data_IF_589255262733
#
_entry.id   IF_589255262733
#
_cell.length_a   1.000
_cell.length_b   1.000
_cell.length_c   1.000
_cell.angle_alpha   90.00
_cell.angle_beta   90.00
_cell.angle_gamma   90.00
#
_symmetry.space_group_name_H-M   'P 1'
#
loop_
_entity.id
_entity.type
_entity.pdbx_description
1 polymer ?
#
# COMPACT_ATOMS: atom_id res chain seq x y z
N UNK A 1 12.15 3.01 -5.77
CA UNK A 1 12.13 2.48 -7.29
C UNK A 1 10.91 3.41 -8.35
N UNK A 2 9.75 3.43 -7.44
CA UNK A 2 8.64 4.13 -8.54
C UNK A 2 8.68 5.24 -8.93
N UNK A 3 9.05 5.93 -8.20
CA UNK A 3 9.83 7.77 -7.78
C UNK A 3 10.74 7.93 -8.92
N UNK A 4 11.56 6.71 -8.92
CA UNK A 4 12.54 7.14 -10.30
C UNK A 4 12.50 7.09 -11.40
N UNK A 5 11.42 6.28 -11.93
CA UNK A 5 10.46 6.10 -12.86
C UNK A 5 9.94 7.32 -13.25
N UNK A 6 9.40 7.75 -11.87
CA UNK A 6 8.14 9.32 -12.02
C UNK A 6 9.52 9.95 -12.59
N UNK A 7 10.50 10.67 -11.69
CA UNK A 7 11.47 11.58 -12.48
C UNK A 7 12.47 11.50 -13.66
N UNK A 8 12.70 9.88 -14.22
CA UNK A 8 13.21 10.22 -15.44
C UNK A 8 12.04 10.28 -16.98
N UNK A 9 10.69 10.11 -16.28
CA UNK A 9 9.58 10.45 -17.10
C UNK A 9 9.37 11.89 -17.23
N UNK A 10 9.22 12.85 -15.85
CA UNK A 10 9.47 14.02 -15.65
C UNK A 10 10.17 14.52 -16.86
N UNK A 11 11.83 14.36 -17.15
CA UNK A 11 13.06 14.79 -17.39
C UNK A 11 12.99 14.62 -18.94
N UNK A 12 12.84 13.18 -19.48
CA UNK A 12 13.03 12.68 -20.68
C UNK A 12 11.32 12.33 -21.52
N UNK A 13 10.20 12.52 -21.31
CA UNK A 13 9.33 12.81 -22.27
C UNK A 13 8.59 14.04 -22.06
N UNK A 14 7.93 14.28 -23.56
CA UNK A 14 7.27 15.39 -23.99
C UNK A 14 5.60 15.72 -22.80
N UNK A 15 4.86 14.38 -23.52
CA UNK A 15 3.69 13.88 -22.47
C UNK A 15 4.75 13.30 -21.17
N UNK A 16 4.03 14.25 -20.05
CA UNK A 16 4.61 13.89 -18.71
C UNK A 16 3.39 12.95 -18.06
N UNK A 17 2.59 11.97 -18.49
CA UNK A 17 1.29 11.13 -17.61
C UNK A 17 2.06 10.12 -17.30
N UNK A 18 1.79 9.78 -15.87
CA UNK A 18 2.20 8.86 -15.21
C UNK A 18 0.84 8.13 -14.82
N UNK A 19 0.64 6.95 -14.60
CA UNK A 19 -0.68 5.76 -13.85
C UNK A 19 0.05 5.02 -12.57
N UNK A 20 -0.09 5.45 -11.93
CA UNK A 20 0.19 4.67 -10.71
C UNK A 20 -1.04 3.93 -9.51
N UNK A 21 -1.00 2.40 -10.02
CA UNK A 21 -1.61 1.58 -9.82
C UNK A 21 -1.37 0.58 -8.69
N UNK A 22 -2.55 0.54 -7.76
CA UNK A 22 -2.13 -0.01 -6.63
C UNK A 22 -3.56 -0.77 -6.03
N UNK A 23 -3.00 -1.72 -5.51
CA UNK A 23 -4.18 -2.47 -5.04
C UNK A 23 -5.45 -2.35 -4.42
N UNK A 24 -5.43 -0.97 -3.57
CA UNK A 24 -6.25 -0.97 -2.33
C UNK A 24 -6.72 0.54 -2.30
N UNK A 25 -7.61 0.99 -2.03
CA UNK A 25 -8.11 2.67 -1.71
C UNK A 25 -7.16 2.78 -0.98
N UNK A 26 -7.14 2.19 0.33
CA UNK A 26 -5.86 3.23 1.28
C UNK A 26 -5.02 3.57 1.24
N UNK A 27 -4.15 2.15 0.68
CA UNK A 27 -2.62 2.43 0.13
C UNK A 27 -2.74 3.56 -1.24
N UNK A 28 -4.05 3.63 -2.28
CA UNK A 28 -4.04 4.94 -3.11
C UNK A 28 -3.87 6.05 -2.41
N UNK A 29 -5.30 6.65 -1.43
CA UNK A 29 -4.82 7.79 -0.53
C UNK A 29 -3.76 7.92 0.04
N UNK A 30 -2.82 7.28 1.04
CA UNK A 30 -1.09 6.92 1.52
C UNK A 30 -0.50 7.66 0.22
N UNK A 31 -0.53 6.98 -0.69
CA UNK A 31 0.60 7.40 -1.84
C UNK A 31 -0.01 8.97 -2.30
N UNK A 32 -1.04 8.74 -2.54
CA UNK A 32 -1.78 10.76 -2.87
C UNK A 32 -0.79 11.23 -1.97
N UNK A 33 -1.35 11.24 -0.40
CA UNK A 33 -0.77 12.19 0.16
C UNK A 33 0.71 11.90 0.23
N UNK A 34 1.40 11.38 0.29
CA UNK A 34 2.79 11.24 -0.22
C UNK A 34 3.87 12.23 -1.71
N UNK A 35 2.92 11.13 -2.50
CA UNK A 35 3.30 12.10 -3.79
C UNK A 35 2.47 13.24 -3.90
N UNK A 36 1.50 13.65 -3.44
CA UNK A 36 1.32 15.56 -3.54
C UNK A 36 2.31 15.94 -2.36
N UNK A 37 3.15 15.66 -1.66
CA UNK A 37 4.45 16.44 -0.62
C UNK A 37 5.24 16.79 -1.53
N UNK A 38 5.72 15.67 -2.64
CA UNK A 38 6.90 15.19 -2.81
C UNK A 38 6.70 15.98 -4.58
N UNK A 39 5.78 15.40 -5.21
CA UNK A 39 5.72 15.69 -6.55
C UNK A 39 5.00 16.95 -6.97
N UNK A 40 3.77 16.93 -6.08
CA UNK A 40 3.07 18.37 -6.22
C UNK A 40 3.10 19.48 -6.04
N UNK A 41 2.72 20.39 -5.81
CA UNK A 41 3.26 22.33 -5.86
C UNK A 41 3.89 22.67 -4.68
N UNK A 42 4.45 21.73 -3.81
CA UNK A 42 5.21 21.78 -2.46
C UNK A 42 6.56 21.47 -2.72
N UNK A 43 6.38 20.46 -4.29
CA UNK A 43 7.63 19.23 -4.00
C UNK A 43 7.85 20.29 -5.53
N UNK A 44 7.68 19.68 -6.52
CA UNK A 44 8.08 19.51 -8.27
C UNK A 44 7.31 20.61 -9.10
N UNK A 45 6.08 21.22 -8.31
CA UNK A 45 5.00 21.22 -8.78
C UNK A 45 4.40 20.64 -10.11
N UNK A 46 4.24 19.16 -9.80
CA UNK A 46 3.47 18.67 -10.82
C UNK A 46 1.68 18.56 -10.21
N UNK A 47 0.88 18.42 -11.26
CA UNK A 47 -0.65 18.00 -10.73
C UNK A 47 -0.64 16.48 -10.75
N UNK A 48 -0.92 16.35 -9.42
CA UNK A 48 -1.09 14.53 -8.51
C UNK A 48 -2.41 14.45 -8.39
N UNK A 49 -3.41 13.61 -8.70
CA UNK A 49 -4.50 13.46 -8.58
C UNK A 49 -4.74 11.66 -8.65
N UNK A 50 -6.19 11.31 -8.17
CA UNK A 50 -6.35 10.53 -7.64
C UNK A 50 -7.79 9.86 -8.58
N UNK A 51 -7.87 9.20 -8.84
CA UNK A 51 -9.37 8.71 -9.61
C UNK A 51 -10.33 8.49 -8.46
N UNK A 52 -11.46 8.60 -8.99
CA UNK A 52 -12.61 8.56 -8.06
C UNK A 52 -13.66 7.58 -8.64
N UNK A 53 -13.52 7.16 -9.20
CA UNK A 53 -14.25 5.87 -9.84
C UNK A 53 -15.60 6.69 -11.12
N UNK A 54 -15.88 7.93 -11.18
CA UNK A 54 -16.67 8.72 -11.87
C UNK A 54 -15.85 8.45 -13.54
N UNK A 55 -16.03 7.65 -14.33
CA UNK A 55 -15.89 7.82 -15.29
C UNK A 55 -15.98 8.93 -16.46
N UNK A 56 -16.65 9.83 -16.57
CA UNK A 56 -16.23 11.36 -17.00
C UNK A 56 -15.32 12.23 -16.16
N UNK A 57 -15.55 12.48 -14.89
CA UNK A 57 -14.67 13.02 -13.87
C UNK A 57 -13.44 12.17 -14.05
N UNK A 58 -12.86 11.27 -13.54
CA UNK A 58 -11.43 10.38 -13.95
C UNK A 58 -11.00 10.68 -15.95
N UNK A 59 -11.67 10.83 -16.58
CA UNK A 59 -11.01 11.04 -17.92
C UNK A 59 -10.17 12.48 -18.26
N UNK A 60 -11.24 13.57 -17.09
CA UNK A 60 -10.51 14.63 -17.28
C UNK A 60 -9.20 14.57 -16.58
N UNK A 61 -9.67 14.24 -14.88
CA UNK A 61 -8.19 14.18 -13.98
C UNK A 61 -6.89 13.79 -14.97
N UNK A 62 -7.37 12.31 -15.89
CA UNK A 62 -6.26 11.70 -16.33
C UNK A 62 -5.24 12.58 -17.35
N UNK A 63 -6.22 13.10 -17.70
CA UNK A 63 -6.32 14.74 -19.08
C UNK A 63 -5.45 15.65 -18.65
N UNK A 64 -5.74 16.09 -17.25
CA UNK A 64 -4.78 17.59 -16.29
C UNK A 64 -3.95 17.14 -15.62
N UNK A 65 -3.43 16.02 -15.47
CA UNK A 65 -2.43 15.39 -14.25
C UNK A 65 -1.33 14.69 -15.28
N UNK A 66 -0.21 14.84 -14.23
CA UNK A 66 1.01 14.70 -14.29
C UNK A 66 0.96 13.28 -14.11
N UNK A 67 0.46 13.00 -12.59
CA UNK A 67 0.24 11.35 -12.01
C UNK A 67 -0.73 11.52 -11.49
N UNK A 68 -1.14 10.06 -11.95
CA UNK A 68 -2.69 9.81 -11.34
C UNK A 68 -2.45 8.25 -10.45
N UNK A 69 -3.43 8.59 -9.63
CA UNK A 69 -3.15 7.07 -8.54
C UNK A 69 -4.57 6.80 -8.89
N UNK A 70 -4.49 5.21 -9.23
CA UNK A 70 -5.23 4.89 -9.26
C UNK A 70 -5.68 3.35 -8.76
N UNK A 71 -6.74 2.67 -8.10
CA UNK A 71 -6.56 1.03 -7.94
C UNK A 71 -7.37 0.89 -9.16
N UNK A 72 -6.81 -0.88 -9.49
CA UNK A 72 -7.49 -1.89 -10.44
C UNK A 72 -9.05 -1.35 -11.17
N UNK A 73 -10.09 -1.24 -10.05
CA UNK A 73 -11.18 -1.15 -10.52
C UNK A 73 -11.71 0.20 -11.21
N UNK A 74 -11.04 1.09 -10.75
CA UNK A 74 -11.28 2.08 -11.08
C UNK A 74 -10.59 2.77 -12.87
N UNK A 75 -9.08 2.23 -12.76
CA UNK A 75 -8.23 2.14 -13.99
C UNK A 75 -8.75 1.30 -15.11
N UNK A 76 -9.85 0.36 -15.01
CA UNK A 76 -10.24 -0.68 -15.54
C UNK A 76 -11.73 -0.03 -16.10
N UNK A 77 -12.24 0.66 -15.58
CA UNK A 77 -13.27 1.58 -15.92
C UNK A 77 -12.97 2.70 -17.30
N UNK A 78 -11.72 2.95 -16.69
CA UNK A 78 -11.23 3.82 -17.68
C UNK A 78 -10.77 3.67 -19.26
N UNK A 79 -10.00 2.07 -18.97
CA UNK A 79 -9.30 1.57 -20.19
C UNK A 79 -9.09 0.63 -20.49
N UNK A 80 -10.74 0.46 -20.66
CA UNK A 80 -11.99 -0.84 -21.70
C UNK A 80 -11.68 0.42 -22.95
N UNK A 81 -12.39 1.86 -22.77
CA UNK A 81 -12.58 1.92 -24.15
C UNK A 81 -11.07 3.26 -25.00
N UNK A 82 -9.86 2.65 -24.45
CA UNK A 82 -8.66 3.23 -24.96
C UNK A 82 -8.87 3.68 -26.02
N UNK A 83 -9.52 2.99 -27.16
CA UNK A 83 -9.34 3.50 -28.62
C UNK A 83 -10.15 4.61 -29.06
N UNK A 84 -11.05 5.19 -28.36
CA UNK A 84 -11.67 6.26 -28.46
C UNK A 84 -10.96 7.68 -26.91
N UNK A 85 -10.32 7.02 -25.74
CA UNK A 85 -9.78 8.17 -25.48
C UNK A 85 -8.37 7.86 -25.20
N UNK A 86 -8.34 9.23 -25.91
CA UNK A 86 -6.99 9.70 -26.07
C UNK A 86 -6.04 10.04 -24.84
N UNK A 87 -6.37 10.29 -23.83
CA UNK A 87 -5.43 10.60 -22.76
C UNK A 87 -4.92 9.14 -22.58
N UNK A 88 -5.83 8.30 -22.39
CA UNK A 88 -5.48 6.69 -22.00
C UNK A 88 -4.61 6.25 -23.06
N UNK A 89 -4.33 6.38 -24.56
CA UNK A 89 -3.25 6.46 -24.96
C UNK A 89 -2.04 6.64 -25.15
N UNK A 90 -2.04 8.12 -24.57
CA UNK A 90 -0.88 9.44 -23.93
C UNK A 90 -0.34 8.85 -22.43
N UNK A 91 -0.56 7.68 -21.89
CA UNK A 91 0.04 7.55 -20.93
C UNK A 91 1.50 7.08 -21.08
N UNK A 92 2.38 7.90 -20.67
CA UNK A 92 3.78 7.10 -20.68
C UNK A 92 4.67 6.31 -19.89
N UNK A 93 4.12 6.61 -18.45
CA UNK A 93 4.13 5.42 -17.77
C UNK A 93 3.52 4.65 -16.67
N UNK A 94 3.21 3.44 -16.83
CA UNK A 94 2.41 2.99 -16.36
C UNK A 94 2.90 1.95 -15.02
N UNK A 95 2.51 2.30 -13.45
CA UNK A 95 3.20 1.57 -12.88
C UNK A 95 1.79 0.69 -11.97
N UNK A 96 2.39 -0.56 -11.94
CA UNK A 96 1.41 -1.46 -11.03
C UNK A 96 2.17 -1.92 -9.91
N UNK A 97 1.48 -1.81 -8.86
CA UNK A 97 2.10 -1.74 -7.33
C UNK A 97 1.60 -3.47 -6.73
N UNK A 98 2.43 -4.02 -5.89
CA UNK A 98 1.91 -5.13 -5.18
C UNK A 98 1.44 -6.23 -6.40
N UNK A 99 2.10 -6.35 -6.97
CA UNK A 99 1.84 -6.98 -8.33
C UNK A 99 1.61 -9.07 -7.68
N UNK A 100 2.85 -9.11 -6.80
CA UNK A 100 2.38 -10.69 -5.57
C UNK A 100 0.58 -10.78 -5.24
N UNK A 101 0.06 -10.14 -5.27
CA UNK A 101 -1.21 -10.18 -5.11
C UNK A 101 -2.46 -10.32 -6.39
N UNK A 102 -2.08 -10.24 -7.48
CA UNK A 102 -2.71 -11.12 -8.37
C UNK A 102 -3.36 -12.37 -8.59
N UNK A 103 -3.12 -13.24 -7.25
CA UNK A 103 -4.08 -14.28 -6.64
C UNK A 103 -5.03 -14.00 -5.46
N UNK A 104 -5.19 -12.54 -5.62
CA UNK A 104 -5.98 -11.79 -4.11
C UNK A 104 -7.16 -11.91 -5.21
N UNK A 105 -8.07 -12.82 -4.26
CA UNK A 105 -9.69 -12.81 -4.72
C UNK A 105 -10.91 -11.53 -5.52
N UNK A 106 -10.17 -10.53 -4.47
CA UNK A 106 -11.04 -9.46 -5.24
C UNK A 106 -10.43 -8.31 -6.37
N UNK A 107 -8.85 -8.27 -6.10
CA UNK A 107 -8.43 -7.39 -6.73
C UNK A 107 -7.70 -7.85 -8.03
N UNK A 108 -7.14 -8.96 -7.57
CA UNK A 108 -6.11 -10.07 -8.84
C UNK A 108 -6.74 -9.97 -10.12
N UNK A 109 -7.91 -10.48 -10.24
CA UNK A 109 -8.16 -10.37 -11.83
C UNK A 109 -8.22 -9.11 -12.57
N UNK A 110 -8.73 -8.09 -12.15
CA UNK A 110 -9.16 -6.79 -12.54
C UNK A 110 -7.31 -5.94 -12.79
N UNK A 111 -6.62 -6.48 -11.55
CA UNK A 111 -5.49 -6.06 -11.95
C UNK A 111 -4.47 -6.72 -13.09
N UNK A 112 -4.82 -8.01 -13.07
CA UNK A 112 -4.28 -9.08 -14.55
C UNK A 112 -4.82 -7.90 -15.70
N UNK A 113 -6.08 -7.86 -15.97
CA UNK A 113 -6.10 -7.25 -16.96
C UNK A 113 -6.07 -5.60 -17.35
N UNK A 114 -5.64 -5.24 -15.92
CA UNK A 114 -5.10 -3.58 -16.61
C UNK A 114 -3.86 -3.53 -17.59
N UNK A 115 -2.97 -4.54 -16.16
CA UNK A 115 -1.34 -4.76 -16.94
C UNK A 115 -1.35 -5.47 -18.21
N UNK A 116 -2.25 -6.34 -18.54
CA UNK A 116 -2.67 -6.89 -19.95
C UNK A 116 -2.75 -6.23 -21.13
N UNK A 117 -3.78 -5.35 -20.66
CA UNK A 117 -4.81 -4.01 -21.42
C UNK A 117 -3.38 -3.11 -21.67
N UNK A 118 -2.60 -2.73 -20.75
CA UNK A 118 -1.53 -1.67 -20.93
C UNK A 118 -0.71 -2.19 -21.90
N UNK A 119 -0.19 -3.25 -21.57
CA UNK A 119 0.68 -4.14 -22.37
C UNK A 119 0.44 -4.14 -23.79
N UNK A 120 -0.86 -4.31 -24.08
CA UNK A 120 -1.93 -4.35 -25.13
C UNK A 120 -1.43 -3.44 -26.04
N UNK A 121 -2.44 -2.19 -25.29
CA UNK A 121 -1.98 -0.70 -25.42
C UNK A 121 -0.43 -0.16 -26.50
N UNK A 122 0.17 -0.29 -25.66
CA UNK A 122 1.50 -0.52 -25.81
C UNK A 122 2.02 -0.67 -27.18
N UNK A 123 1.71 -2.09 -27.34
CA UNK A 123 2.50 -2.61 -28.44
C UNK A 123 1.78 -2.41 -29.78
N UNK A 124 0.11 -2.39 -29.53
CA UNK A 124 -0.33 -1.72 -30.87
C UNK A 124 -0.11 -0.25 -31.33
N UNK A 125 -0.28 1.15 -30.33
CA UNK A 125 0.75 2.03 -30.75
C UNK A 125 1.84 2.03 -31.12
N UNK A 126 2.56 1.15 -30.51
CA UNK A 126 4.36 0.89 -31.22
C UNK A 126 4.28 0.84 -32.67
N UNK A 127 3.62 -0.31 -33.13
CA UNK A 127 3.12 -0.74 -34.26
C UNK A 127 2.82 0.25 -35.27
N UNK A 128 1.49 1.15 -35.06
CA UNK A 128 1.13 2.11 -35.28
C UNK A 128 2.15 2.76 -35.47
N UNK A 129 2.92 4.05 -34.39
CA UNK A 129 4.13 4.90 -34.78
C UNK A 129 5.09 4.36 -35.37
N UNK A 130 5.10 3.08 -35.63
CA UNK A 130 6.37 2.63 -36.52
C UNK A 130 6.63 2.69 -38.26
N UNK A 131 4.90 2.55 -38.57
CA UNK A 131 4.09 2.59 -39.55
C UNK A 131 4.86 4.23 -40.21
N UNK A 132 4.25 5.18 -39.36
CA UNK A 132 3.84 6.22 -39.72
C UNK A 132 5.24 7.29 -40.02
N UNK A 133 6.19 7.05 -38.89
CA UNK A 133 7.85 7.57 -38.99
C UNK A 133 7.76 8.12 -37.88
N UNK A 134 6.60 8.68 -37.32
CA UNK A 134 6.88 9.61 -35.68
C UNK A 134 7.91 8.96 -34.65
N UNK A 135 8.55 10.13 -34.42
CA UNK A 135 9.28 9.69 -33.09
C UNK A 135 8.37 9.60 -31.81
N UNK A 136 7.50 8.07 -31.67
CA UNK A 136 6.84 7.75 -30.34
C UNK A 136 7.46 6.78 -29.32
N UNK A 137 7.35 7.59 -28.42
CA UNK A 137 8.09 6.76 -27.26
C UNK A 137 7.13 5.90 -26.19
N UNK A 138 7.14 4.79 -26.34
CA UNK A 138 6.33 3.52 -26.11
C UNK A 138 5.69 4.03 -24.75
N UNK A 139 4.77 3.95 -24.06
CA UNK A 139 4.18 3.57 -22.36
C UNK A 139 5.65 2.48 -21.85
N UNK A 140 6.06 2.85 -20.87
CA UNK A 140 6.76 2.27 -20.39
C UNK A 140 5.93 1.83 -18.82
N UNK A 141 6.04 0.62 -18.93
CA UNK A 141 5.41 -0.55 -18.24
C UNK A 141 6.25 -1.10 -16.60
N UNK A 142 6.41 -0.50 -15.52
CA UNK A 142 6.96 -0.89 -13.99
C UNK A 142 5.99 -2.21 -13.00
N UNK A 143 6.63 -3.39 -13.38
CA UNK A 143 6.33 -4.09 -11.97
C UNK A 143 6.37 -4.05 -10.71
N UNK A 144 6.13 -3.79 -9.52
CA UNK A 144 6.42 -3.69 -7.99
C UNK A 144 5.72 -4.85 -7.36
N UNK A 145 6.58 -5.58 -6.79
CA UNK A 145 6.18 -6.60 -5.91
C UNK A 145 7.63 -7.70 -4.72
N UNK A 146 6.64 -8.07 -3.78
CA UNK A 146 7.48 -8.61 -2.91
C UNK A 146 8.11 -9.56 -3.77
N UNK A 147 8.82 -10.59 -3.12
CA UNK A 147 9.78 -11.80 -3.18
C UNK A 147 8.85 -12.87 -3.94
N UNK A 148 8.96 -12.91 -5.35
CA UNK A 148 7.89 -13.95 -6.17
C UNK A 148 8.75 -15.44 -6.13
N UNK A 149 8.54 -16.54 -6.49
CA UNK A 149 9.64 -17.80 -6.95
C UNK A 149 8.85 -17.59 -8.86
N UNK A 150 7.57 -17.12 -9.05
CA UNK A 150 7.45 -17.26 -10.52
C UNK A 150 7.83 -16.10 -11.05
N UNK A 151 9.25 -15.35 -10.55
CA UNK A 151 9.20 -13.32 -11.28
C UNK A 151 9.44 -13.87 -12.89
N UNK A 152 10.05 -14.32 -13.07
CA UNK A 152 10.13 -14.49 -14.63
C UNK A 152 9.48 -14.62 -15.76
N UNK A 153 8.02 -15.40 -15.25
CA UNK A 153 6.46 -15.61 -16.04
C UNK A 153 5.94 -14.36 -15.68
N UNK A 154 6.29 -13.66 -14.33
CA UNK A 154 5.55 -12.23 -14.20
C UNK A 154 6.00 -11.27 -15.12
N UNK A 155 7.50 -11.06 -15.09
CA UNK A 155 8.39 -10.25 -16.27
C UNK A 155 7.88 -10.45 -18.07
N UNK A 156 7.82 -11.95 -18.52
CA UNK A 156 7.56 -12.45 -19.63
C UNK A 156 6.06 -11.80 -19.74
N UNK A 157 4.88 -12.02 -18.74
CA UNK A 157 3.65 -11.45 -19.16
C UNK A 157 4.40 -9.86 -19.03
N UNK A 158 4.48 -9.39 -18.46
CA UNK A 158 4.88 -7.78 -18.60
C UNK A 158 5.40 -6.89 -19.70
N UNK A 159 6.02 -8.22 -20.57
CA UNK A 159 7.03 -7.89 -21.49
C UNK A 159 8.25 -7.40 -20.89
N UNK A 160 8.66 -7.30 -19.79
CA UNK A 160 10.36 -7.02 -19.13
C UNK A 160 11.08 -8.04 -19.63
N UNK A 161 12.05 -7.30 -20.24
CA UNK A 161 13.44 -8.41 -20.52
C UNK A 161 14.29 -8.65 -18.94
N UNK A 162 14.88 -9.99 -19.15
CA UNK A 162 15.69 -10.51 -17.87
C UNK A 162 16.47 -9.93 -17.40
N UNK A 163 16.81 -8.87 -18.06
CA UNK A 163 18.25 -7.88 -17.85
C UNK A 163 17.09 -6.61 -16.85
N UNK A 164 15.85 -6.77 -17.58
CA UNK A 164 15.31 -5.65 -16.37
C UNK A 164 14.39 -6.52 -15.10
N UNK A 165 14.65 -7.57 -15.04
CA UNK A 165 13.91 -8.33 -13.59
C UNK A 165 14.71 -8.41 -12.58
N UNK A 166 14.42 -7.32 -11.71
CA UNK A 166 15.20 -8.03 -10.63
C UNK A 166 14.17 -8.36 -9.04
N UNK A 167 14.15 -9.31 -9.08
CA UNK A 167 14.31 -10.86 -8.11
C UNK A 167 14.94 -10.76 -7.42
N UNK A 168 14.48 -9.87 -5.71
CA UNK A 168 15.34 -10.17 -4.46
C UNK A 168 15.14 -11.78 -3.60
N UNK A 169 15.69 -12.46 -3.10
CA UNK A 169 15.27 -13.30 -2.14
C UNK A 169 14.58 -12.45 -0.88
N UNK A 170 13.73 -13.01 0.10
CA UNK A 170 13.00 -12.82 1.16
C UNK A 170 13.89 -11.91 2.49
N UNK A 171 15.15 -12.42 2.37
CA UNK A 171 16.31 -12.45 3.32
C UNK A 171 16.97 -10.95 2.96
N UNK A 172 17.10 -10.16 1.32
CA UNK A 172 17.71 -9.25 1.15
C UNK A 172 16.52 -8.31 1.59
N UNK A 173 16.72 -7.17 3.03
CA UNK A 173 15.69 -6.27 3.46
C UNK A 173 16.61 -5.28 3.64
N UNK A 174 16.33 -3.81 3.71
CA UNK A 174 17.48 -2.61 4.71
C UNK A 174 17.55 -2.60 5.96
N UNK A 175 16.34 -3.40 6.71
CA UNK A 175 16.27 -3.97 8.29
C UNK A 175 16.04 -5.81 8.08
N UNK A 176 17.19 -6.08 8.83
CA UNK A 176 16.64 -7.87 9.29
C UNK A 176 15.94 -8.03 9.77
N UNK A 177 15.24 -9.05 9.32
CA UNK A 177 14.24 -9.59 10.28
C UNK A 177 13.92 -11.00 10.96
N UNK A 178 14.30 -10.91 11.88
CA UNK A 178 13.75 -12.38 12.90
C UNK A 178 12.62 -12.94 12.91
N UNK A 179 12.32 -13.69 12.30
CA UNK A 179 10.87 -14.57 12.67
C UNK A 179 11.27 -15.90 13.52
N UNK A 180 10.18 -15.64 14.37
CA UNK A 180 10.09 -17.13 15.56
C UNK A 180 8.74 -17.26 15.45
N UNK A 181 8.52 -18.76 14.92
CA UNK A 181 7.52 -19.52 14.95
C UNK A 181 7.11 -20.14 16.35
N UNK A 182 6.25 -19.77 17.16
CA UNK A 182 5.40 -20.79 17.95
C UNK A 182 4.32 -21.39 17.76
N UNK A 183 4.28 -22.52 17.87
CA UNK A 183 2.86 -23.72 17.49
C UNK A 183 2.25 -23.48 18.83
N UNK A 184 0.84 -23.85 19.03
CA UNK A 184 0.10 -24.15 20.03
C UNK A 184 -0.86 -25.24 19.78
N UNK A 185 -0.68 -26.12 20.10
CA UNK A 185 -1.45 -27.29 19.82
C UNK A 185 -2.72 -27.13 20.69
N UNK A 186 -4.01 -26.90 20.68
CA UNK A 186 -4.87 -26.31 21.34
C UNK A 186 -5.83 -26.60 20.27
N UNK A 187 -6.79 -27.33 20.17
CA UNK A 187 -8.18 -27.41 19.26
C UNK A 187 -8.95 -26.18 19.59
N UNK A 188 -9.46 -25.88 20.87
CA UNK A 188 -10.64 -24.73 20.84
C UNK A 188 -9.51 -22.91 20.53
N UNK A 189 -10.68 -22.21 19.96
CA UNK A 189 -9.93 -21.26 19.69
C UNK A 189 -9.78 -20.37 21.07
N UNK A 190 -10.54 -20.39 21.44
CA UNK A 190 -10.81 -19.38 22.86
C UNK A 190 -9.54 -19.79 23.77
N UNK A 191 -9.86 -21.22 23.63
CA UNK A 191 -8.62 -22.12 25.36
C UNK A 191 -7.22 -21.66 24.32
N UNK A 192 -6.74 -22.03 23.23
CA UNK A 192 -5.56 -21.30 22.27
C UNK A 192 -5.13 -19.64 22.57
N UNK A 193 -5.99 -19.14 22.17
CA UNK A 193 -5.55 -17.45 22.52
C UNK A 193 -5.54 -17.00 24.28
N UNK A 194 -6.21 -17.73 24.63
CA UNK A 194 -5.68 -17.56 25.90
C UNK A 194 -4.31 -18.08 26.69
N UNK A 195 -4.32 -19.42 26.60
CA UNK A 195 -3.18 -20.05 26.43
C UNK A 195 -2.01 -19.07 26.14
N UNK A 196 -2.01 -18.17 24.67
CA UNK A 196 -0.96 -17.15 23.50
C UNK A 196 -0.78 -16.23 24.63
N UNK A 197 -1.55 -15.72 25.54
CA UNK A 197 -1.24 -14.00 25.98
C UNK A 197 -0.36 -14.01 27.05
N UNK A 198 0.05 -14.87 27.76
CA UNK A 198 1.50 -14.56 28.77
C UNK A 198 2.89 -15.17 28.26
N UNK A 199 2.57 -15.83 27.34
CA UNK A 199 3.88 -16.30 25.80
C UNK A 199 4.00 -14.84 25.24
N UNK A 200 3.10 -14.29 24.71
CA UNK A 200 3.40 -12.87 23.97
C UNK A 200 3.95 -12.04 25.04
N UNK A 201 3.55 -11.56 26.26
CA UNK A 201 3.76 -11.17 27.17
C UNK A 201 5.35 -11.01 27.30
N UNK A 202 5.55 -12.42 27.49
CA UNK A 202 7.30 -12.65 27.40
C UNK A 202 8.33 -12.54 26.19
N UNK A 203 7.21 -12.40 25.28
CA UNK A 203 8.21 -12.20 23.94
C UNK A 203 8.37 -10.74 23.99
N UNK A 204 7.93 -10.13 24.73
CA UNK A 204 7.72 -8.43 24.29
C UNK A 204 8.75 -8.08 25.18
N UNK A 205 8.59 -8.87 26.31
CA UNK A 205 9.87 -8.66 27.20
C UNK A 205 10.94 -8.72 26.73
N UNK A 206 11.51 -10.11 26.03
CA UNK A 206 12.81 -10.98 25.71
C UNK A 206 13.13 -10.01 24.73
N UNK A 207 11.96 -9.86 23.70
CA UNK A 207 13.15 -9.39 22.24
C UNK A 207 12.69 -7.78 21.98
N UNK A 208 11.79 -7.09 22.98
CA UNK A 208 11.56 -5.79 22.57
C UNK A 208 10.95 -5.14 23.51
N UNK A 209 11.62 -4.74 24.30
CA UNK A 209 11.68 -4.36 25.98
C UNK A 209 10.94 -2.93 26.38
N UNK A 210 11.53 -1.81 25.16
CA UNK A 210 11.53 -0.41 25.68
C UNK A 210 11.17 -0.10 23.90
N UNK A 211 11.28 -0.97 23.20
CA UNK A 211 10.86 -0.59 21.45
C UNK A 211 9.53 -1.06 20.91
N UNK A 212 8.79 -0.15 20.56
CA UNK A 212 7.39 0.04 20.21
C UNK A 212 7.04 -1.27 19.60
N UNK A 213 5.76 -1.82 20.13
CA UNK A 213 5.78 -3.38 19.84
C UNK A 213 3.84 -3.46 18.98
N UNK A 214 3.20 -4.26 17.57
CA UNK A 214 2.61 -4.46 17.35
C UNK A 214 2.11 -5.60 17.24
N UNK A 215 0.82 -5.78 18.18
CA UNK A 215 0.38 -7.47 18.01
C UNK A 215 -0.74 -7.55 17.56
N UNK A 216 -0.91 -8.31 16.29
CA UNK A 216 -2.15 -8.62 15.78
C UNK A 216 -3.13 -9.65 16.36
N UNK A 217 -4.02 -9.70 16.29
CA UNK A 217 -5.30 -10.42 16.92
C UNK A 217 -6.37 -10.53 15.95
N UNK A 218 -6.99 -12.35 15.97
CA UNK A 218 -8.14 -12.65 14.77
C UNK A 218 -9.20 -11.29 14.84
N UNK A 219 -9.68 -11.03 15.82
CA UNK A 219 -11.40 -10.35 15.82
C UNK A 219 -10.75 -8.54 16.91
N UNK A 220 -11.93 -8.07 17.03
CA UNK A 220 -12.26 -6.67 17.71
C UNK A 220 -12.15 -6.83 19.11
N UNK A 221 -12.99 -8.12 19.77
CA UNK A 221 -13.21 -8.13 21.11
C UNK A 221 -11.82 -8.62 21.81
N UNK A 222 -10.85 -9.21 20.96
CA UNK A 222 -9.85 -10.15 21.18
C UNK A 222 -8.50 -9.05 21.69
N UNK A 223 -8.68 -8.09 20.48
CA UNK A 223 -7.77 -6.90 20.93
C UNK A 223 -7.93 -6.22 22.18
N UNK A 224 -9.34 -5.89 22.35
CA UNK A 224 -9.23 -5.34 23.84
C UNK A 224 -8.97 -6.53 25.05
N UNK A 225 -9.36 -7.38 25.26
CA UNK A 225 -9.39 -8.36 25.90
C UNK A 225 -7.57 -8.70 26.03
N UNK A 226 -7.06 -8.85 24.84
CA UNK A 226 -5.15 -9.02 24.94
C UNK A 226 -4.79 -7.71 25.42
N UNK A 227 -5.17 -6.74 25.02
CA UNK A 227 -4.85 -5.24 25.63
C UNK A 227 -4.69 -5.07 27.20
N UNK A 228 -5.98 -5.55 27.93
CA UNK A 228 -6.24 -5.62 28.92
C UNK A 228 -5.14 -6.95 30.10
N UNK A 229 -5.22 -7.88 29.43
CA UNK A 229 -4.21 -9.53 29.62
C UNK A 229 -3.29 -8.51 30.01
N UNK A 230 -2.43 -7.94 29.01
CA UNK A 230 -0.96 -7.50 29.24
C UNK A 230 -0.91 -6.73 30.02
N UNK A 231 -1.48 -5.58 30.33
CA UNK A 231 -1.87 -4.54 31.73
C UNK A 231 -1.93 -5.51 32.37
N UNK A 232 -2.39 -6.62 32.83
CA UNK A 232 -2.53 -7.41 33.85
C UNK A 232 -1.05 -8.20 34.49
N UNK A 233 -0.53 -8.79 33.29
CA UNK A 233 0.66 -9.39 33.45
C UNK A 233 1.68 -8.13 33.67
N UNK A 234 1.95 -7.44 33.13
CA UNK A 234 2.69 -6.08 33.71
C UNK A 234 3.05 -5.39 34.95
N UNK A 235 1.62 -5.82 35.80
CA UNK A 235 1.17 -5.36 36.77
C UNK A 235 1.63 -6.45 37.63
N UNK A 236 1.43 -7.89 37.74
CA UNK A 236 2.08 -9.08 38.13
C UNK A 236 3.15 -8.90 37.95
N UNK A 237 3.90 -8.24 37.03
CA UNK A 237 5.72 -8.05 37.15
C UNK A 237 6.07 -6.83 37.66
N UNK A 238 5.29 -5.87 38.68
CA UNK A 238 5.45 -4.83 39.72
C UNK A 238 6.13 -3.84 38.62
N UNK A 239 5.78 -3.96 37.29
CA UNK A 239 5.39 -2.92 35.93
C UNK A 239 4.35 -2.34 35.32
N UNK A 240 3.82 -2.01 36.30
CA UNK A 240 2.67 -1.57 35.55
C UNK A 240 2.51 -0.51 34.58
N UNK A 241 3.55 0.35 34.40
CA UNK A 241 3.21 1.48 34.10
C UNK A 241 4.88 0.97 32.22
N UNK A 242 5.13 0.01 32.58
CA UNK A 242 6.02 -1.21 31.24
C UNK A 242 5.44 -0.30 29.79
N UNK A 243 4.41 -0.44 29.56
CA UNK A 243 4.16 -0.26 27.93
C UNK A 243 4.03 1.82 27.95
N UNK A 244 4.29 2.23 29.02
CA UNK A 244 3.73 3.81 28.99
C UNK A 244 4.89 4.49 29.08
N UNK A 245 5.41 5.25 28.10
CA UNK A 245 6.64 5.95 27.97
C UNK A 245 6.26 7.48 27.57
N UNK A 246 5.48 8.02 27.88
CA UNK A 246 4.56 9.15 27.92
C UNK A 246 4.30 9.42 29.60
N UNK A 247 4.70 10.96 29.88
CA UNK A 247 4.11 11.36 30.89
C UNK A 247 2.64 10.94 30.85
N UNK A 248 1.79 11.17 32.28
CA UNK A 248 0.55 11.13 32.50
C UNK A 248 -0.15 12.57 32.08
N UNK A 249 0.30 13.22 32.35
CA UNK A 249 0.25 14.37 31.44
C UNK A 249 -0.09 14.62 29.72
N UNK A 250 1.14 14.43 29.29
CA UNK A 250 1.08 13.93 27.79
C UNK A 250 0.53 13.15 27.47
N UNK A 251 -0.11 12.10 28.03
CA UNK A 251 -1.06 11.04 27.81
C UNK A 251 -2.37 11.56 27.78
N UNK A 252 -2.90 12.16 28.52
CA UNK A 252 -3.83 13.29 29.19
C UNK A 252 -4.54 14.14 27.97
N UNK A 253 -3.33 14.80 27.55
CA UNK A 253 -3.69 16.04 26.69
C UNK A 253 -3.79 15.09 25.17
N UNK A 254 -2.94 13.84 24.92
CA UNK A 254 -3.37 13.62 23.91
C UNK A 254 -4.40 12.62 23.95
N UNK A 255 -5.07 12.21 24.72
CA UNK A 255 -6.21 11.14 24.65
C UNK A 255 -7.36 12.39 24.47
N UNK A 256 -7.40 13.72 24.67
CA UNK A 256 -8.31 14.71 25.14
C UNK A 256 -8.56 15.40 23.75
N UNK A 257 -6.90 15.54 23.04
CA UNK A 257 -6.68 16.02 21.37
C UNK A 257 -8.08 15.03 20.30
N UNK A 258 -7.14 13.48 20.68
CA UNK A 258 -7.99 12.82 20.05
C UNK A 258 -9.67 12.50 19.83
N UNK A 259 -10.27 12.88 21.33
CA UNK A 259 -11.80 13.12 21.70
C UNK A 259 -12.41 14.42 20.97
N UNK A 260 -11.61 15.35 20.82
CA UNK A 260 -11.82 16.62 20.05
C UNK A 260 -12.34 16.28 18.50
N UNK A 261 -11.07 15.49 18.10
CA UNK A 261 -10.67 15.50 16.95
C UNK A 261 -12.15 14.51 16.02
N UNK A 262 -11.69 13.43 16.85
CA UNK A 262 -13.10 12.61 16.23
C UNK A 262 -14.23 12.17 17.24
N UNK A 263 -14.68 12.85 18.09
CA UNK A 263 -16.26 13.23 18.47
C UNK A 263 -16.35 12.16 19.93
N UNK A 264 -15.09 11.90 20.17
CA UNK A 264 -15.27 10.64 21.15
C UNK A 264 -15.50 11.23 22.41
N UNK A 265 -15.93 10.18 23.14
CA UNK A 265 -16.26 11.38 24.85
C UNK A 265 -15.84 10.04 25.56
N UNK A 266 -14.67 10.63 26.12
CA UNK A 266 -13.24 10.25 27.24
C UNK A 266 -14.43 10.01 28.17
N UNK A 267 -14.22 8.69 29.01
CA UNK A 267 -14.58 7.82 30.06
C UNK A 267 -13.13 7.84 31.24
N UNK A 268 -13.35 8.29 32.19
CA UNK A 268 -12.59 7.91 33.19
C UNK A 268 -11.76 6.49 33.28
N UNK A 269 -9.77 6.89 33.06
CA UNK A 269 -9.16 5.77 32.35
C UNK A 269 -8.25 5.22 31.68
N UNK A 270 -9.17 6.35 30.49
CA UNK A 270 -8.14 6.90 29.46
C UNK A 270 -8.23 5.38 28.36
N UNK A 271 -9.64 4.91 28.58
CA UNK A 271 -10.25 4.29 27.26
C UNK A 271 -11.32 4.98 26.72
N UNK A 272 -11.12 4.91 25.45
CA UNK A 272 -11.60 5.88 24.07
C UNK A 272 -12.60 4.99 23.59
N UNK A 273 -13.68 5.33 23.58
CA UNK A 273 -14.44 4.33 22.69
C UNK A 273 -15.15 5.33 21.20
N UNK A 274 -15.17 4.53 20.33
CA UNK A 274 -16.34 5.13 19.18
C UNK A 274 -17.62 5.16 19.59
N UNK A 275 -18.02 5.93 19.17
CA UNK A 275 -19.92 6.48 19.52
C UNK A 275 -19.74 5.72 17.81
N UNK A 276 -20.36 4.24 17.86
CA UNK A 276 -20.93 3.48 16.91
C UNK A 276 -20.46 2.25 17.27
#
# INVERSE_FOLDING_TARGET
CAEFAVLRMLKEYEIKRCVYMCPFERLAELRLTDWQRKFGVEGLGCVVTKLTGEASQDLKLLDSSHIVITTPEHWDMISRRWRTRKPVQQVSLFIADDLHLLNHPSVGATMEVCVSRMRYITSNLSAQASESGDAFKPCRIIGLAASISNANDLGGWMGAPVSSQFNFPTKIRAVPVKVIIHGYDIYSRNARMAAMTRPTYNLIKANSPTQPVVVFVGDRRQSRMVAADLMLQATADNSPDRFRHLSETAMKEHIEGLAKEYGWKTRERGLVTSLM
#
